data_IF_175704056093
#
_entry.id   IF_175704056093
#
_cell.length_a   1.000
_cell.length_b   1.000
_cell.length_c   1.000
_cell.angle_alpha   90.00
_cell.angle_beta   90.00
_cell.angle_gamma   90.00
#
_symmetry.space_group_name_H-M   'P 1'
#
loop_
_entity.id
_entity.type
_entity.pdbx_description
1 polymer ?
#
# COMPACT_ATOMS: atom_id res chain seq x y z
N UNK A 1 37.54 4.16 -27.51
CA UNK A 1 36.30 4.75 -26.72
C UNK A 1 35.38 3.75 -26.62
N UNK A 2 34.90 3.50 -25.54
CA UNK A 2 33.98 2.14 -24.82
C UNK A 2 32.79 3.80 -24.60
N UNK A 3 31.42 3.81 -25.45
CA UNK A 3 30.85 4.11 -24.57
C UNK A 3 29.87 3.43 -23.90
N UNK A 4 29.85 4.27 -22.96
CA UNK A 4 29.00 3.28 -22.09
C UNK A 4 27.74 3.87 -22.01
N UNK A 5 27.08 2.52 -22.88
CA UNK A 5 25.67 3.11 -23.23
C UNK A 5 25.00 2.33 -22.40
N UNK A 6 23.92 2.56 -21.53
CA UNK A 6 22.30 2.26 -20.91
C UNK A 6 23.09 1.49 -19.28
N UNK A 7 23.01 2.69 -18.32
CA UNK A 7 22.46 2.38 -16.92
C UNK A 7 21.07 2.65 -16.64
N UNK A 8 20.08 2.63 -17.83
CA UNK A 8 18.92 2.57 -17.74
C UNK A 8 18.27 1.78 -16.94
N UNK A 9 18.63 0.33 -17.14
CA UNK A 9 17.97 -1.26 -16.28
C UNK A 9 18.52 -1.45 -15.03
N UNK A 10 19.04 -0.21 -14.35
CA UNK A 10 19.57 -0.51 -12.82
C UNK A 10 18.07 -0.64 -12.14
N UNK A 11 17.05 -0.13 -12.35
CA UNK A 11 15.84 0.11 -11.68
C UNK A 11 14.22 -1.54 -12.36
N UNK A 12 15.06 -2.42 -12.81
CA UNK A 12 14.09 -3.15 -13.64
C UNK A 12 14.81 -4.80 -13.10
N UNK A 13 15.30 -4.89 -11.77
CA UNK A 13 15.78 -5.81 -11.15
C UNK A 13 15.02 -6.75 -10.76
N UNK A 14 14.21 -7.92 -11.61
CA UNK A 14 13.37 -8.69 -11.33
C UNK A 14 12.30 -9.26 -12.57
N UNK A 15 13.01 -8.67 -13.71
CA UNK A 15 12.10 -9.44 -14.81
C UNK A 15 12.73 -10.48 -15.52
N UNK A 16 13.04 -11.44 -15.03
CA UNK A 16 13.60 -12.69 -15.59
C UNK A 16 12.98 -13.12 -17.23
N UNK A 17 14.18 -13.22 -17.89
CA UNK A 17 13.78 -13.48 -19.40
C UNK A 17 12.96 -13.93 -19.94
N UNK A 18 11.78 -12.97 -20.55
CA UNK A 18 10.95 -13.15 -21.40
C UNK A 18 10.91 -12.19 -22.31
N UNK A 19 11.06 -11.62 -23.74
CA UNK A 19 10.61 -10.29 -24.48
C UNK A 19 9.32 -10.33 -23.88
N UNK A 20 9.41 -9.40 -23.18
CA UNK A 20 7.99 -8.60 -22.73
C UNK A 20 8.53 -7.13 -22.78
N UNK A 21 7.19 -6.94 -23.10
CA UNK A 21 7.18 -4.95 -23.13
C UNK A 21 8.07 -4.47 -22.18
N UNK A 22 8.86 -3.64 -21.95
CA UNK A 22 9.35 -3.27 -21.10
C UNK A 22 8.26 -2.45 -20.32
N UNK A 23 7.71 -2.42 -19.09
CA UNK A 23 6.80 -1.96 -18.84
C UNK A 23 7.29 0.04 -17.82
N UNK A 24 7.35 0.69 -18.82
CA UNK A 24 7.93 1.96 -18.75
C UNK A 24 6.76 2.89 -17.90
N UNK A 25 7.18 3.02 -16.13
CA UNK A 25 6.18 3.97 -15.74
C UNK A 25 6.62 5.61 -16.59
N UNK A 26 5.72 5.88 -16.52
CA UNK A 26 5.85 7.45 -17.96
C UNK A 26 5.48 8.72 -16.66
N UNK A 27 4.56 8.55 -16.26
CA UNK A 27 4.02 9.68 -14.94
C UNK A 27 4.02 9.08 -13.48
N UNK A 28 4.40 9.86 -12.95
CA UNK A 28 3.52 9.79 -11.10
C UNK A 28 3.32 10.90 -10.90
N UNK A 29 2.57 10.66 -9.49
CA UNK A 29 1.99 11.88 -8.93
C UNK A 29 3.47 11.33 -7.18
N UNK A 30 3.45 12.90 -6.91
CA UNK A 30 4.22 13.05 -6.18
C UNK A 30 3.40 13.49 -5.23
N UNK A 31 3.58 13.05 -4.01
CA UNK A 31 3.17 13.47 -2.68
C UNK A 31 3.79 13.88 -1.68
N UNK A 32 3.61 15.03 -1.06
CA UNK A 32 4.60 16.10 0.12
C UNK A 32 3.44 16.18 1.18
N UNK A 33 4.44 15.65 2.41
CA UNK A 33 4.27 15.91 3.44
C UNK A 33 3.88 17.67 4.21
N UNK A 34 5.02 18.19 3.26
CA UNK A 34 4.57 19.87 3.66
C UNK A 34 3.98 20.41 2.97
N UNK A 35 3.07 20.29 1.89
CA UNK A 35 2.50 20.55 0.78
C UNK A 35 0.48 20.03 1.94
N UNK A 36 0.78 18.83 2.42
CA UNK A 36 -0.46 18.18 2.89
C UNK A 36 -1.15 17.62 1.82
N UNK A 37 -0.20 16.96 0.83
CA UNK A 37 -0.91 16.55 -0.43
C UNK A 37 -1.97 15.10 -0.36
N UNK A 38 -2.73 15.09 -0.87
CA UNK A 38 -3.22 14.04 -0.98
C UNK A 38 -4.37 13.99 -1.91
N UNK A 39 -5.33 12.42 -2.19
CA UNK A 39 -6.33 12.96 -3.28
C UNK A 39 -7.51 12.21 -2.45
N UNK A 40 -8.93 12.79 -2.67
CA UNK A 40 -10.06 12.59 -1.79
C UNK A 40 -10.97 11.82 -2.95
N UNK A 41 -11.59 10.70 -1.93
CA UNK A 41 -13.05 10.28 -2.54
C UNK A 41 -13.68 9.94 -1.77
N UNK A 42 -15.33 10.08 -1.58
CA UNK A 42 -16.39 9.06 -1.20
C UNK A 42 -17.08 9.02 -2.55
N UNK A 43 -17.13 7.57 -2.43
CA UNK A 43 -17.88 6.98 -3.44
C UNK A 43 -19.54 7.12 -3.17
N UNK A 44 -20.51 7.32 -4.03
CA UNK A 44 -21.67 7.74 -4.19
C UNK A 44 -22.61 6.43 -3.58
N UNK A 45 -21.69 5.32 -3.97
CA UNK A 45 -22.94 3.25 -3.85
C UNK A 45 -21.69 3.17 -3.04
N UNK A 46 -21.77 1.89 -2.32
CA UNK A 46 -21.06 1.10 -1.77
C UNK A 46 -20.41 0.32 -3.00
N UNK A 47 -19.23 -0.59 -2.65
CA UNK A 47 -18.89 -1.62 -3.82
C UNK A 47 -18.77 -3.09 -2.74
N UNK A 48 -17.57 -4.06 -3.47
CA UNK A 48 -17.61 -5.48 -2.66
C UNK A 48 -16.51 -5.04 -1.80
N UNK A 49 -17.16 -4.39 -0.26
CA UNK A 49 -15.98 -4.65 0.55
C UNK A 49 -15.21 -5.81 1.89
N UNK A 50 -15.54 -7.32 0.80
CA UNK A 50 -15.00 -8.20 1.21
C UNK A 50 -13.83 -8.73 0.95
N UNK A 51 -13.85 -8.20 -0.52
CA UNK A 51 -13.23 -8.91 -1.41
C UNK A 51 -12.64 -7.85 -2.76
N UNK A 52 -11.47 -7.42 -3.05
CA UNK A 52 -10.85 -6.10 -3.52
C UNK A 52 -9.37 -6.39 -3.31
N UNK A 53 -8.57 -5.70 -4.34
CA UNK A 53 -7.18 -5.47 -4.13
C UNK A 53 -7.03 -3.86 -4.60
N UNK A 54 -5.64 -3.93 -4.36
CA UNK A 54 -4.50 -2.41 -4.44
C UNK A 54 -4.06 -3.16 -5.01
N UNK A 55 -3.56 -2.18 -6.09
CA UNK A 55 -2.14 -2.20 -6.79
C UNK A 55 -1.55 -0.73 -6.99
N UNK A 56 -0.38 -0.90 -7.10
CA UNK A 56 0.44 0.34 -7.68
C UNK A 56 1.88 -0.01 -7.17
N UNK A 57 2.47 1.47 -8.10
CA UNK A 57 3.67 1.78 -7.85
C UNK A 57 4.28 2.70 -6.88
N UNK A 58 4.93 2.29 -6.16
CA UNK A 58 5.77 3.44 -4.88
C UNK A 58 7.27 3.21 -5.06
N UNK A 59 7.46 4.87 -5.06
CA UNK A 59 8.88 5.58 -4.21
C UNK A 59 8.48 6.21 -3.49
N UNK A 60 9.09 5.92 -2.25
CA UNK A 60 9.44 5.86 -1.11
C UNK A 60 10.58 7.54 -1.12
N UNK A 61 10.35 8.85 -0.49
CA UNK A 61 11.33 9.84 -0.57
C UNK A 61 11.86 10.20 0.55
N UNK A 62 11.37 9.68 1.75
CA UNK A 62 11.99 9.38 3.13
C UNK A 62 11.30 8.73 4.41
N UNK A 63 11.70 8.89 5.19
CA UNK A 63 11.70 8.65 7.00
C UNK A 63 10.74 9.33 7.49
N UNK A 64 9.51 9.43 6.96
CA UNK A 64 8.86 9.93 8.02
C UNK A 64 7.38 8.96 8.45
N UNK A 65 7.32 8.68 9.75
CA UNK A 65 6.70 7.45 9.80
C UNK A 65 5.77 7.66 10.63
N UNK A 66 4.34 7.10 10.58
CA UNK A 66 3.40 6.59 9.63
C UNK A 66 3.46 7.05 8.37
N UNK A 67 3.37 6.66 7.21
CA UNK A 67 2.61 7.33 5.66
C UNK A 67 1.89 6.46 4.88
N UNK A 68 0.81 6.81 5.60
CA UNK A 68 -0.60 6.39 4.43
C UNK A 68 -0.42 6.36 3.04
N UNK A 69 -0.65 5.11 2.19
CA UNK A 69 -0.32 5.01 0.84
C UNK A 69 -2.15 5.06 0.67
N UNK A 70 -2.84 4.37 1.02
CA UNK A 70 -4.35 4.60 1.29
C UNK A 70 -5.06 4.44 2.37
N UNK A 71 -6.09 5.15 2.87
CA UNK A 71 -6.85 5.21 4.04
C UNK A 71 -8.13 5.24 3.43
N UNK A 72 -8.99 4.50 4.45
CA UNK A 72 -10.52 4.97 4.53
C UNK A 72 -11.52 4.92 5.58
N UNK A 73 -11.80 5.83 5.84
CA UNK A 73 -12.72 6.29 7.56
C UNK A 73 -13.86 5.23 7.22
N UNK A 74 -14.23 3.58 8.48
CA UNK A 74 -14.97 3.11 8.90
C UNK A 74 -16.07 4.81 9.19
N UNK A 75 -17.18 4.02 9.25
CA UNK A 75 -18.87 4.54 9.94
C UNK A 75 -18.20 4.68 11.35
N UNK A 76 -17.51 4.17 11.79
CA UNK A 76 -16.76 4.24 13.29
C UNK A 76 -15.56 4.72 12.86
N UNK A 77 -15.07 5.29 14.54
CA UNK A 77 -13.67 5.52 14.76
C UNK A 77 -12.52 3.84 14.53
N UNK A 78 -13.41 3.13 15.03
CA UNK A 78 -13.14 1.49 14.98
C UNK A 78 -12.82 0.62 13.62
N UNK A 79 -13.78 1.61 12.69
CA UNK A 79 -13.37 0.65 11.27
C UNK A 79 -12.55 1.19 10.19
N UNK A 80 -11.88 2.35 10.47
CA UNK A 80 -10.64 3.01 9.57
C UNK A 80 -9.71 1.66 8.97
N UNK A 81 -9.49 1.87 7.84
CA UNK A 81 -8.17 1.36 7.24
C UNK A 81 -7.34 1.52 6.67
N UNK A 82 -5.80 1.08 6.84
CA UNK A 82 -4.85 2.03 6.60
C UNK A 82 -3.99 1.17 5.71
N UNK A 83 -3.47 1.20 4.62
CA UNK A 83 -2.41 0.19 3.72
C UNK A 83 -0.71 1.70 4.11
N UNK A 84 -0.23 1.33 4.63
CA UNK A 84 1.03 2.36 4.96
C UNK A 84 2.65 1.83 5.36
N UNK A 85 3.44 2.68 5.16
CA UNK A 85 5.02 2.29 5.61
C UNK A 85 5.01 2.93 6.92
N UNK A 86 5.51 2.24 8.27
CA UNK A 86 5.49 2.51 9.87
C UNK A 86 4.33 2.54 10.32
N UNK A 87 4.45 2.95 11.93
CA UNK A 87 3.31 3.22 12.87
C UNK A 87 3.98 2.53 14.02
N UNK A 88 3.99 3.58 14.52
CA UNK A 88 4.59 3.65 16.03
C UNK A 88 3.56 2.89 16.79
N UNK A 89 2.85 3.08 16.76
CA UNK A 89 0.78 2.74 17.21
C UNK A 89 0.82 1.18 16.85
N UNK A 90 1.27 0.98 15.75
CA UNK A 90 1.07 -0.68 15.50
C UNK A 90 2.56 -1.12 16.19
N UNK A 91 3.60 -0.90 16.62
CA UNK A 91 4.91 -1.22 17.08
C UNK A 91 5.76 -1.53 15.62
N UNK A 92 5.04 -1.38 14.55
CA UNK A 92 6.07 -1.76 13.39
C UNK A 92 6.79 -0.55 13.30
N UNK A 93 8.42 -0.95 12.48
CA UNK A 93 9.59 -0.20 11.87
C UNK A 93 8.82 0.79 10.83
N UNK A 94 9.15 1.95 10.87
CA UNK A 94 9.65 2.92 9.91
C UNK A 94 9.17 2.44 8.43
N UNK A 95 10.09 1.76 8.61
CA UNK A 95 10.30 1.17 6.58
C UNK A 95 9.18 -0.49 6.51
N UNK A 96 8.77 -0.86 7.14
CA UNK A 96 7.93 -2.10 7.24
C UNK A 96 6.73 -1.51 6.95
N UNK A 97 6.06 -2.61 5.66
CA UNK A 97 4.95 -2.22 5.08
C UNK A 97 3.25 -2.82 5.90
N UNK A 98 2.63 -1.51 6.58
CA UNK A 98 1.40 -2.84 7.47
C UNK A 98 0.21 -2.12 6.81
N UNK A 99 -0.35 -3.47 7.12
CA UNK A 99 -2.13 -3.14 6.91
C UNK A 99 -2.75 -3.36 8.78
N UNK A 100 -3.63 -2.04 8.23
CA UNK A 100 -4.15 -2.07 10.13
C UNK A 100 -5.32 -1.43 10.14
N UNK A 101 -5.58 -1.45 11.29
CA UNK A 101 -7.15 -0.64 11.59
C UNK A 101 -7.05 0.39 12.89
N UNK A 102 -7.59 1.28 13.41
CA UNK A 102 -7.26 2.19 14.08
C UNK A 102 -6.55 1.57 15.46
N UNK A 103 -7.05 0.55 15.80
CA UNK A 103 -6.81 -0.28 17.21
C UNK A 103 -5.48 -1.11 17.27
N UNK A 104 -5.29 -1.69 15.72
CA UNK A 104 -4.21 -2.71 15.36
C UNK A 104 -3.92 -3.14 13.77
N UNK A 105 -2.82 -3.50 13.76
CA UNK A 105 -2.71 -4.50 12.56
C UNK A 105 -3.00 -5.43 12.66
N UNK A 106 -3.33 -5.95 10.80
CA UNK A 106 -3.63 -7.11 10.92
C UNK A 106 -2.06 -7.71 9.98
N UNK A 107 -1.53 -7.03 9.32
CA UNK A 107 -0.79 -7.53 8.93
C UNK A 107 0.82 -6.58 9.23
N UNK A 108 2.26 -6.87 9.45
CA UNK A 108 3.24 -5.89 9.38
C UNK A 108 4.11 -7.04 8.84
N UNK A 109 4.84 -6.13 7.37
CA UNK A 109 6.03 -7.87 7.22
C UNK A 109 7.49 -7.12 7.63
N UNK A 110 7.94 -8.64 7.79
CA UNK A 110 9.35 -8.23 8.56
C UNK A 110 9.98 -7.95 7.26
N UNK A 111 9.89 -7.69 6.27
CA UNK A 111 10.39 -7.09 4.80
C UNK A 111 10.80 -5.48 5.37
N UNK A 112 12.11 -5.22 5.01
CA UNK A 112 11.84 -3.53 5.46
C UNK A 112 12.62 -2.60 3.57
N UNK A 113 11.39 -1.71 3.72
CA UNK A 113 11.55 -1.20 2.70
C UNK A 113 12.54 0.32 2.21
N UNK A 114 13.66 -0.22 2.57
CA UNK A 114 14.96 1.17 2.66
C UNK A 114 15.26 2.19 1.49
N UNK A 115 14.99 1.29 0.44
CA UNK A 115 15.44 1.90 -0.92
C UNK A 115 14.85 2.82 -0.96
N UNK A 116 15.27 3.63 -1.23
CA UNK A 116 14.16 4.96 -1.60
C UNK A 116 14.67 5.72 -3.05
N UNK A 117 15.62 5.59 -3.74
CA UNK A 117 16.16 4.81 -5.22
C UNK A 117 15.05 4.14 -6.12
N UNK A 118 14.62 3.14 -5.48
CA UNK A 118 13.67 1.92 -6.08
C UNK A 118 12.23 2.43 -6.16
N UNK A 119 12.05 1.75 -7.32
CA UNK A 119 9.84 1.20 -7.87
C UNK A 119 9.53 0.16 -6.69
N UNK A 120 8.72 -0.07 -6.11
CA UNK A 120 8.11 -1.42 -5.48
C UNK A 120 6.49 -0.66 -6.32
N UNK A 121 6.64 -2.32 -6.72
CA UNK A 121 5.38 -2.32 -6.91
C UNK A 121 4.71 -3.89 -5.97
N UNK A 122 3.44 -2.63 -5.68
CA UNK A 122 2.97 -3.53 -4.63
C UNK A 122 1.42 -3.75 -4.78
N UNK A 123 0.77 -4.16 -4.37
CA UNK A 123 -0.58 -5.62 -4.33
C UNK A 123 -0.77 -6.05 -2.92
N UNK A 124 -1.49 -5.32 -2.69
CA UNK A 124 -2.41 -5.85 -1.61
C UNK A 124 -3.85 -6.30 -2.26
N UNK A 125 -3.92 -8.01 -1.30
CA UNK A 125 -4.69 -8.42 -1.80
C UNK A 125 -5.90 -8.59 -0.72
N UNK A 126 -7.05 -8.64 -0.65
CA UNK A 126 -8.03 -9.11 0.48
C UNK A 126 -9.37 -10.18 0.06
N UNK A 127 -9.43 -11.03 0.62
CA UNK A 127 -10.77 -11.51 0.78
C UNK A 127 -10.93 -12.25 2.27
N UNK A 128 -11.79 -11.40 2.69
CA UNK A 128 -12.64 -11.80 4.21
C UNK A 128 -13.09 -13.06 4.17
N UNK A 129 -13.42 -13.79 2.50
CA UNK A 129 -14.35 -14.81 2.69
C UNK A 129 -13.69 -16.13 2.68
N UNK A 130 -12.76 -15.96 2.86
CA UNK A 130 -11.59 -17.11 2.63
C UNK A 130 -11.70 -17.84 3.82
N UNK A 131 -11.91 -19.33 4.06
CA UNK A 131 -11.46 -20.03 5.17
C UNK A 131 -10.63 -20.15 5.74
N UNK A 132 -9.52 -20.00 5.03
CA UNK A 132 -8.29 -19.79 5.56
C UNK A 132 -7.77 -18.77 6.04
N UNK A 133 -7.58 -18.21 7.25
CA UNK A 133 -7.37 -16.68 8.06
C UNK A 133 -6.11 -16.40 7.36
N UNK A 134 -5.18 -16.87 7.30
CA UNK A 134 -3.75 -16.54 6.47
C UNK A 134 -3.88 -16.20 5.45
N UNK A 135 -4.68 -16.44 4.62
CA UNK A 135 -5.13 -16.14 3.22
C UNK A 135 -5.94 -15.50 2.86
N UNK A 136 -7.09 -13.56 4.40
CA UNK A 136 -7.87 -12.89 3.41
C UNK A 136 -6.86 -11.72 3.59
N UNK A 137 -5.35 -11.82 3.62
CA UNK A 137 -4.81 -10.68 3.22
C UNK A 137 -3.14 -11.37 2.66
N UNK A 138 -3.33 -11.02 1.38
CA UNK A 138 -2.22 -11.32 0.86
C UNK A 138 -1.50 -10.33 0.40
N UNK A 139 0.56 -10.00 0.67
CA UNK A 139 0.86 -8.79 0.21
C UNK A 139 2.33 -9.04 -1.31
N UNK A 140 1.87 -9.07 -2.26
CA UNK A 140 3.59 -8.93 -3.19
C UNK A 140 3.84 -7.66 -3.60
N UNK A 141 4.77 -7.81 -4.01
CA UNK A 141 6.54 -6.88 -3.93
C UNK A 141 7.09 -7.84 -5.00
N UNK A 142 7.01 -6.58 -6.54
CA UNK A 142 7.85 -6.95 -7.65
C UNK A 142 7.20 -8.23 -7.72
N UNK A 143 6.07 -9.17 -8.07
CA UNK A 143 5.92 -10.01 -8.42
C UNK A 143 5.91 -11.30 -7.29
N UNK A 144 6.45 -10.70 -6.08
CA UNK A 144 6.73 -12.08 -5.14
C UNK A 144 6.06 -12.07 -3.68
N UNK A 145 5.31 -13.24 -3.80
CA UNK A 145 4.46 -12.83 -2.34
C UNK A 145 5.59 -12.78 -0.99
N UNK A 146 4.87 -11.81 -0.52
CA UNK A 146 5.33 -12.04 0.89
C UNK A 146 4.70 -12.90 1.66
N UNK A 147 6.12 -13.77 2.88
CA UNK A 147 5.32 -14.79 3.44
C UNK A 147 5.41 -14.65 4.74
N UNK A 148 6.74 -13.86 5.06
CA UNK A 148 7.18 -13.31 6.38
C UNK A 148 6.31 -12.12 6.94
N UNK A 149 5.93 -12.32 8.00
CA UNK A 149 4.82 -11.06 8.99
C UNK A 149 6.07 -10.87 10.35
N UNK A 150 6.00 -9.38 10.60
CA UNK A 150 6.16 -9.38 12.01
C UNK A 150 4.98 -9.37 12.89
N UNK A 151 3.80 -9.41 12.09
CA UNK A 151 2.39 -9.20 12.62
C UNK A 151 1.77 -10.42 11.79
N UNK A 152 1.19 -11.25 12.23
CA UNK A 152 -0.10 -11.81 10.81
C UNK A 152 -1.03 -11.89 11.97
N UNK A 153 -1.80 -11.02 12.30
CA UNK A 153 -3.61 -10.93 12.80
C UNK A 153 -4.70 -10.76 11.96
N UNK A 154 -5.00 -11.80 10.97
CA UNK A 154 -5.76 -11.82 9.63
C UNK A 154 -7.32 -11.06 10.21
N UNK A 155 -7.87 -10.67 9.96
CA UNK A 155 -9.52 -10.59 10.18
C UNK A 155 -10.29 -11.35 10.32
N UNK A 156 -11.62 -11.33 10.85
CA UNK A 156 -12.43 -12.60 11.21
C UNK A 156 -13.00 -12.70 9.18
N UNK A 157 -13.43 -14.10 9.52
CA UNK A 157 -14.44 -14.49 8.23
C UNK A 157 -15.65 -13.71 7.74
N UNK A 158 -15.20 -13.80 6.41
CA UNK A 158 -16.63 -12.56 6.30
C UNK A 158 -16.74 -10.66 6.77
N UNK A 159 -15.19 -10.30 7.39
CA UNK A 159 -15.14 -9.21 7.57
C UNK A 159 -15.14 -8.21 6.62
N UNK A 160 -16.18 -7.09 7.16
CA UNK A 160 -16.33 -5.76 6.08
C UNK A 160 -15.65 -4.45 6.69
N UNK A 161 -14.44 -4.68 5.18
CA UNK A 161 -13.54 -3.19 5.19
C UNK A 161 -14.27 -1.89 5.00
N UNK A 162 -13.49 -1.03 5.57
CA UNK A 162 -14.50 0.40 5.10
C UNK A 162 -13.84 0.94 4.00
N UNK A 163 -13.22 0.08 2.89
CA UNK A 163 -12.66 0.14 1.32
C UNK A 163 -13.97 -0.01 0.98
N UNK A 164 -13.85 0.57 -0.27
CA UNK A 164 -15.65 0.62 -1.20
C UNK A 164 -17.06 0.68 -0.64
N UNK A 165 -16.86 1.44 0.33
CA UNK A 165 -17.86 1.80 1.25
C UNK A 165 -18.07 3.25 1.23
N UNK A 166 -19.21 4.13 1.51
CA UNK A 166 -19.49 5.60 1.62
C UNK A 166 -19.24 6.24 2.13
N UNK A 167 -17.83 6.16 3.00
CA UNK A 167 -17.40 6.74 3.60
C UNK A 167 -15.76 7.20 2.64
N UNK A 168 -15.65 7.89 3.22
CA UNK A 168 -14.37 8.83 3.10
C UNK A 168 -13.32 7.94 2.23
N UNK A 169 -12.36 8.29 1.13
CA UNK A 169 -11.40 7.25 1.01
C UNK A 169 -10.19 8.21 0.80
N UNK A 170 -9.15 8.22 0.97
CA UNK A 170 -7.70 8.91 0.43
C UNK A 170 -6.83 8.32 0.26
N UNK A 171 -5.61 8.57 -0.83
CA UNK A 171 -4.52 8.29 -1.46
C UNK A 171 -3.53 9.36 -0.76
N UNK A 172 -2.52 9.06 -0.29
CA UNK A 172 -1.29 9.61 0.23
C UNK A 172 -1.60 10.46 1.64
N UNK A 173 -2.83 9.44 2.64
CA UNK A 173 -3.41 10.25 3.50
C UNK A 173 -4.11 9.67 4.39
N UNK A 174 -3.98 9.48 5.86
CA UNK A 174 -5.27 8.76 6.74
C UNK A 174 -6.04 9.89 6.93
N UNK A 175 -7.40 9.47 6.88
CA UNK A 175 -8.87 10.25 7.02
C UNK A 175 -8.86 10.94 8.37
N UNK A 176 -8.24 11.14 9.32
CA UNK A 176 -8.61 11.61 11.18
C UNK A 176 -7.91 12.62 11.14
N UNK A 177 -8.06 12.96 12.34
CA UNK A 177 -7.53 14.43 12.66
C UNK A 177 -5.98 14.89 12.58
N UNK A 178 -5.38 13.92 12.58
CA UNK A 178 -4.06 13.60 13.18
C UNK A 178 -3.59 12.86 11.60
N UNK A 179 -3.46 13.52 10.52
CA UNK A 179 -3.32 12.73 8.81
C UNK A 179 -1.64 12.31 9.50
N UNK A 180 -1.21 11.66 8.42
CA UNK A 180 -0.43 10.54 8.41
C UNK A 180 -0.23 10.45 6.66
N UNK A 181 0.61 11.71 6.27
CA UNK A 181 0.68 12.34 5.38
C UNK A 181 1.87 11.37 4.19
N UNK A 182 1.80 10.84 2.85
CA UNK A 182 2.81 9.78 2.65
C UNK A 182 4.36 11.16 2.36
N UNK A 183 4.84 10.70 1.64
CA UNK A 183 6.71 11.28 1.69
C UNK A 183 6.87 9.98 0.28
N UNK A 184 6.03 10.18 -0.74
CA UNK A 184 6.58 9.15 -1.89
C UNK A 184 6.25 10.04 -3.42
N UNK A 185 6.09 8.86 -4.16
CA UNK A 185 5.81 9.26 -5.56
C UNK A 185 4.81 7.52 -5.91
N UNK A 186 3.54 8.02 -6.37
CA UNK A 186 2.97 7.04 -6.96
C UNK A 186 2.75 6.75 -8.20
N UNK A 187 2.45 6.09 -9.23
CA UNK A 187 1.98 5.55 -10.18
C UNK A 187 1.59 4.04 -10.71
N UNK A 188 0.50 4.52 -11.24
CA UNK A 188 -0.19 3.07 -11.85
C UNK A 188 -1.42 2.52 -10.71
N UNK A 189 -1.93 3.50 -9.96
CA UNK A 189 -2.67 2.91 -8.50
C UNK A 189 -4.17 2.62 -9.44
N UNK A 190 -4.44 1.69 -8.99
CA UNK A 190 -5.76 0.56 -9.45
C UNK A 190 -6.30 0.17 -7.85
N UNK A 191 -7.94 0.45 -7.55
CA UNK A 191 -8.29 -0.19 -6.83
C UNK A 191 -9.71 -0.95 -7.67
N UNK A 192 -9.76 -2.14 -6.97
CA UNK A 192 -10.31 -3.57 -7.85
C UNK A 192 -11.03 -4.28 -6.96
N UNK A 193 -12.41 -3.96 -6.97
CA UNK A 193 -13.32 -4.92 -6.46
C UNK A 193 -14.30 -5.95 -7.04
#
# INVERSE_FOLDING_TARGET
MSVISNNILAGSSGQGGGAGVSYAIERSLRFNPADSAYLDRTPASAGNSKTWTWAGWVKRSGVTAPQTILGARGRFASQAFVLQFGGSGYGANADALVIGHTYGAWKITSQLFRDYSAWYHIVAAFDSTNATASDRIKFYVNGVQITSFATDSPPALDFNFPINSTAGHRIGSYTSAAPQYLNAYLADVHLID
#
